data_IF_207274553743
#
_entry.id   IF_207274553743
#
_cell.length_a   1.000
_cell.length_b   1.000
_cell.length_c   1.000
_cell.angle_alpha   90.00
_cell.angle_beta   90.00
_cell.angle_gamma   90.00
#
_symmetry.space_group_name_H-M   'P 1'
#
loop_
_entity.id
_entity.type
_entity.pdbx_description
1 polymer ?
#
# COMPACT_ATOMS: atom_id res chain seq x y z
N UNK A 1 11.25 16.08 -0.12
CA UNK A 1 10.52 16.74 0.27
C UNK A 1 10.66 18.29 -0.89
N UNK A 2 11.59 19.18 -0.22
CA UNK A 2 11.79 20.35 -0.80
C UNK A 2 12.90 19.72 -2.04
N UNK A 3 13.82 18.96 -2.71
CA UNK A 3 14.12 19.44 -3.81
C UNK A 3 13.11 18.63 -5.00
N UNK A 4 11.87 17.94 -4.72
CA UNK A 4 10.79 17.93 -5.09
C UNK A 4 9.75 18.81 -5.41
N UNK A 5 10.07 19.88 -4.93
CA UNK A 5 8.93 21.70 -5.10
C UNK A 5 9.78 21.94 -6.18
N UNK A 6 11.33 21.83 -6.71
CA UNK A 6 11.62 22.48 -7.86
C UNK A 6 11.41 21.59 -9.18
N UNK A 7 11.05 20.45 -8.88
CA UNK A 7 10.39 19.99 -10.44
C UNK A 7 9.67 20.27 -11.13
N UNK A 8 9.07 20.73 -12.65
CA UNK A 8 8.10 21.02 -13.22
C UNK A 8 7.34 20.56 -12.82
N UNK A 9 6.00 20.27 -12.89
CA UNK A 9 4.30 19.23 -12.82
C UNK A 9 4.28 18.97 -14.12
N UNK A 10 4.01 17.65 -14.27
CA UNK A 10 3.78 16.83 -15.47
C UNK A 10 2.49 17.07 -15.60
N UNK A 11 1.83 18.12 -15.14
CA UNK A 11 0.17 18.46 -15.72
C UNK A 11 -0.12 19.29 -14.49
N UNK A 12 -1.23 20.19 -14.69
CA UNK A 12 -2.12 21.55 -13.94
C UNK A 12 -2.64 20.38 -13.17
N UNK A 13 -2.60 20.59 -11.29
CA UNK A 13 -3.64 19.88 -10.08
C UNK A 13 -4.71 19.62 -10.53
N UNK A 14 -5.66 19.02 -10.75
CA UNK A 14 -6.45 18.23 -10.90
C UNK A 14 -7.18 18.10 -12.66
N UNK A 15 -6.31 18.44 -13.07
CA UNK A 15 -6.84 17.95 -14.79
C UNK A 15 -5.86 16.64 -15.11
N UNK A 16 -5.27 15.67 -14.39
CA UNK A 16 -4.79 14.49 -14.92
C UNK A 16 -4.26 13.49 -13.95
N UNK A 17 -4.73 12.21 -14.27
CA UNK A 17 -4.42 11.46 -13.13
C UNK A 17 -2.93 10.35 -13.76
N UNK A 18 -2.39 10.03 -13.02
CA UNK A 18 -0.82 9.65 -13.62
C UNK A 18 -0.17 8.45 -12.30
N UNK A 19 -0.40 6.97 -12.33
CA UNK A 19 -0.01 6.45 -11.56
C UNK A 19 1.68 6.04 -11.83
N UNK A 20 2.36 5.90 -10.76
CA UNK A 20 4.16 5.52 -11.15
C UNK A 20 5.42 5.95 -11.82
N UNK A 21 4.76 7.21 -12.40
CA UNK A 21 5.49 8.07 -13.03
C UNK A 21 6.80 8.62 -12.32
N UNK A 22 6.21 9.11 -11.04
CA UNK A 22 7.39 10.07 -10.35
C UNK A 22 7.93 9.08 -8.66
N UNK A 23 6.91 7.96 -8.67
CA UNK A 23 7.21 7.30 -6.81
C UNK A 23 7.29 8.52 -6.07
N UNK A 24 6.85 10.03 -6.27
CA UNK A 24 7.30 10.74 -5.25
C UNK A 24 6.16 11.40 -4.75
N UNK A 25 4.63 10.90 -5.11
CA UNK A 25 3.76 10.97 -4.40
C UNK A 25 3.65 10.95 -2.87
N UNK A 26 3.81 10.00 -2.94
CA UNK A 26 3.71 8.93 -0.89
C UNK A 26 4.69 9.93 -0.21
N UNK A 27 5.64 10.35 -1.11
CA UNK A 27 6.95 10.80 -0.24
C UNK A 27 6.92 12.41 0.21
N UNK A 28 6.05 12.88 -0.95
CA UNK A 28 5.13 14.35 -0.39
C UNK A 28 3.87 13.80 0.46
N UNK A 29 3.20 13.16 0.49
CA UNK A 29 2.26 13.10 1.68
C UNK A 29 3.30 12.54 3.56
N UNK A 30 4.30 11.99 3.14
CA UNK A 30 5.00 11.85 4.05
C UNK A 30 5.47 13.34 4.55
N UNK A 31 5.89 13.92 3.95
CA UNK A 31 6.45 15.69 4.23
C UNK A 31 5.69 15.93 4.84
N UNK A 32 4.03 16.18 4.41
CA UNK A 32 2.95 16.57 4.60
C UNK A 32 2.96 16.55 6.04
N UNK A 33 2.70 15.09 6.49
CA UNK A 33 2.34 14.52 7.66
C UNK A 33 3.58 14.98 8.66
N UNK A 34 4.67 15.07 8.50
CA UNK A 34 6.32 15.21 9.17
C UNK A 34 5.85 16.88 9.31
N UNK A 35 5.51 17.87 8.55
CA UNK A 35 5.12 19.23 8.60
C UNK A 35 4.14 19.64 9.66
N UNK A 36 3.27 19.29 9.70
CA UNK A 36 2.13 19.21 9.43
C UNK A 36 1.26 18.32 11.29
N UNK A 37 2.12 17.12 11.50
CA UNK A 37 2.38 16.80 13.30
C UNK A 37 3.67 17.31 14.27
N UNK A 38 4.38 17.82 13.29
CA UNK A 38 6.01 17.96 13.84
C UNK A 38 6.68 16.72 14.18
N UNK A 39 6.27 15.66 13.51
CA UNK A 39 6.85 14.40 14.30
C UNK A 39 7.43 13.59 12.90
N UNK A 40 8.79 12.51 13.06
CA UNK A 40 8.91 12.48 11.88
C UNK A 40 7.94 11.09 11.24
N UNK A 41 8.18 11.04 10.03
CA UNK A 41 7.06 9.72 9.74
C UNK A 41 7.00 8.68 10.63
N UNK A 42 7.89 8.28 11.03
CA UNK A 42 8.17 6.60 11.89
C UNK A 42 7.49 7.02 12.68
N UNK A 43 7.91 8.52 13.68
CA UNK A 43 6.89 8.55 14.65
C UNK A 43 6.06 8.66 14.66
N UNK A 44 5.22 8.92 13.77
CA UNK A 44 3.82 9.52 13.36
C UNK A 44 3.24 8.06 13.43
N UNK A 45 3.64 7.33 12.14
CA UNK A 45 3.13 6.12 12.36
C UNK A 45 2.99 4.99 13.57
N UNK A 46 4.20 5.31 14.40
CA UNK A 46 4.39 4.30 15.31
C UNK A 46 2.86 5.11 16.20
N UNK A 47 2.84 5.83 16.83
CA UNK A 47 2.06 6.72 17.88
C UNK A 47 0.44 6.78 17.34
N UNK A 48 0.54 6.71 16.42
CA UNK A 48 -1.21 6.97 15.55
C UNK A 48 -1.71 6.11 14.97
N UNK A 49 -1.16 4.95 14.31
CA UNK A 49 -1.53 3.57 13.60
C UNK A 49 -0.68 2.14 14.50
N UNK A 50 0.66 2.28 14.61
CA UNK A 50 1.11 0.97 15.07
C UNK A 50 1.24 -0.08 16.61
N UNK A 51 1.35 1.41 17.32
CA UNK A 51 1.13 1.36 18.64
C UNK A 51 -0.99 1.03 19.06
N UNK A 52 -1.62 1.79 18.20
CA UNK A 52 -3.09 2.19 18.91
C UNK A 52 -3.27 0.72 18.40
N UNK A 53 -3.06 0.54 17.28
CA UNK A 53 -3.91 -1.04 16.41
C UNK A 53 -2.85 -2.57 17.12
N UNK A 54 -1.70 -2.60 18.06
CA UNK A 54 -0.70 -3.41 18.31
C UNK A 54 -0.21 -4.17 17.16
N UNK A 55 0.54 -3.42 16.26
CA UNK A 55 1.00 -4.09 15.22
C UNK A 55 2.45 -3.85 15.19
N UNK A 56 2.89 -5.12 16.24
CA UNK A 56 4.08 -4.87 16.92
C UNK A 56 5.20 -5.38 16.02
N UNK A 57 4.80 -5.70 14.81
CA UNK A 57 6.25 -6.25 13.65
C UNK A 57 5.89 -5.55 12.81
N UNK A 58 5.46 -4.07 12.88
CA UNK A 58 5.53 -3.16 11.41
C UNK A 58 6.17 -2.04 11.78
N UNK A 59 7.06 -2.20 11.09
CA UNK A 59 8.46 -1.49 11.05
C UNK A 59 9.40 -0.55 10.26
N UNK A 60 9.49 0.82 10.27
CA UNK A 60 10.17 1.42 8.95
C UNK A 60 11.65 0.65 9.09
N UNK A 61 12.46 0.87 10.45
CA UNK A 61 13.77 0.07 10.73
C UNK A 61 13.47 -0.96 11.75
N UNK A 62 13.73 -2.07 11.26
CA UNK A 62 13.19 -3.66 11.61
C UNK A 62 14.59 -3.51 12.80
N UNK A 63 14.10 -3.80 14.03
CA UNK A 63 14.87 -4.52 15.05
C UNK A 63 15.81 -4.72 15.05
N UNK A 64 17.15 -5.42 15.52
CA UNK A 64 17.81 -6.11 15.34
C UNK A 64 17.44 -7.60 16.01
N UNK A 65 16.85 -7.88 16.57
CA UNK A 65 16.28 -8.89 17.61
C UNK A 65 15.35 -9.48 16.31
N UNK A 66 14.35 -8.91 15.49
CA UNK A 66 13.47 -9.59 14.51
C UNK A 66 13.96 -9.76 13.16
N UNK A 67 15.70 -9.34 13.08
CA UNK A 67 16.33 -9.59 11.49
C UNK A 67 16.43 -11.10 11.04
N UNK A 68 16.25 -11.92 12.21
CA UNK A 68 16.37 -13.58 11.86
C UNK A 68 15.37 -13.53 11.27
N UNK A 69 14.31 -12.77 10.73
CA UNK A 69 12.38 -13.28 11.07
C UNK A 69 12.41 -12.70 9.39
N UNK A 70 13.21 -11.32 8.48
CA UNK A 70 13.25 -11.47 7.09
C UNK A 70 13.75 -12.76 6.30
N UNK A 71 13.02 -13.28 5.55
CA UNK A 71 12.99 -14.46 4.10
C UNK A 71 14.20 -13.66 3.36
N UNK A 72 14.95 -15.13 3.01
CA UNK A 72 15.68 -14.67 1.80
C UNK A 72 14.83 -14.36 0.65
N UNK A 73 15.79 -13.11 -0.12
CA UNK A 73 14.83 -12.89 -1.58
C UNK A 73 15.76 -13.29 -2.65
N UNK A 74 14.62 -13.95 -3.90
CA UNK A 74 15.10 -14.55 -4.47
C UNK A 74 14.73 -13.45 -5.70
N UNK A 75 15.22 -14.09 -6.89
CA UNK A 75 14.89 -13.49 -8.62
C UNK A 75 15.19 -13.93 -9.53
N UNK A 76 14.47 -14.09 -10.35
CA UNK A 76 14.45 -14.95 -11.73
C UNK A 76 15.65 -14.54 -12.99
N UNK A 77 16.64 -14.84 -12.81
CA UNK A 77 18.02 -14.85 -14.21
C UNK A 77 17.53 -14.83 -15.63
N UNK A 78 18.38 -13.97 -16.18
CA UNK A 78 17.87 -14.39 -17.88
C UNK A 78 17.16 -15.52 -18.33
N UNK A 79 17.53 -16.67 -17.35
CA UNK A 79 17.07 -18.35 -18.28
C UNK A 79 16.07 -18.73 -17.12
N UNK A 80 15.43 -17.99 -16.95
CA UNK A 80 14.22 -17.98 -15.74
C UNK A 80 14.32 -18.78 -14.50
N UNK A 81 15.59 -19.07 -14.19
CA UNK A 81 16.05 -19.70 -12.67
C UNK A 81 16.05 -18.35 -11.82
N UNK A 82 15.71 -19.42 -10.54
CA UNK A 82 15.83 -18.44 -9.36
C UNK A 82 17.59 -18.23 -8.76
N UNK A 83 17.51 -17.33 -8.56
CA UNK A 83 18.33 -17.06 -8.02
C UNK A 83 18.71 -15.88 -6.99
N UNK A 84 19.37 -16.18 -5.41
CA UNK A 84 19.74 -15.01 -4.28
C UNK A 84 19.61 -14.22 -4.94
N UNK A 85 18.81 -13.04 -4.19
CA UNK A 85 19.18 -11.66 -4.11
C UNK A 85 19.45 -10.92 -3.35
N UNK A 86 19.00 -11.47 -1.86
CA UNK A 86 19.38 -11.36 -0.65
C UNK A 86 19.21 -12.19 0.27
N UNK A 87 20.04 -12.51 1.30
CA UNK A 87 19.80 -13.73 2.44
C UNK A 87 18.96 -13.07 3.20
N UNK A 88 18.62 -14.33 4.17
CA UNK A 88 17.65 -14.33 5.04
C UNK A 88 18.26 -13.19 6.02
N UNK A 89 17.33 -12.77 7.29
CA UNK A 89 18.13 -11.86 8.01
C UNK A 89 18.75 -10.31 7.32
N UNK A 90 19.16 -10.36 6.32
CA UNK A 90 19.90 -8.94 5.56
C UNK A 90 18.87 -7.86 5.29
N UNK A 91 18.72 -6.60 6.41
CA UNK A 91 17.88 -5.81 6.13
C UNK A 91 19.17 -4.94 6.12
N UNK A 92 18.55 -4.25 4.70
CA UNK A 92 19.15 -2.97 3.86
C UNK A 92 18.76 -1.31 4.44
N UNK A 93 17.80 -1.47 4.93
CA UNK A 93 17.11 -0.10 5.32
C UNK A 93 17.52 0.76 6.52
N UNK A 94 18.93 0.53 6.24
CA UNK A 94 19.87 1.96 7.15
C UNK A 94 19.90 3.32 6.36
N UNK A 95 18.86 3.61 6.02
CA UNK A 95 18.45 4.67 5.62
C UNK A 95 17.74 6.01 6.62
N UNK A 96 18.23 7.24 6.45
CA UNK A 96 17.60 8.32 7.20
C UNK A 96 16.42 8.98 6.78
N UNK A 97 15.93 8.48 5.67
CA UNK A 97 14.81 8.72 5.30
C UNK A 97 13.55 7.74 5.22
N UNK A 98 12.34 8.05 5.85
CA UNK A 98 11.17 7.30 6.11
C UNK A 98 10.46 7.50 4.53
N UNK A 99 10.62 6.41 3.99
CA UNK A 99 9.77 6.18 2.56
C UNK A 99 8.36 6.11 2.77
N UNK A 100 7.79 6.98 2.26
CA UNK A 100 6.10 6.74 2.72
C UNK A 100 5.37 6.02 1.54
N UNK A 101 5.91 5.72 0.32
CA UNK A 101 5.80 4.85 -0.63
C UNK A 101 6.07 3.07 -0.82
N UNK A 102 6.68 2.87 0.60
CA UNK A 102 6.94 1.57 0.89
C UNK A 102 7.79 1.05 1.14
N UNK A 103 8.18 2.01 2.61
CA UNK A 103 9.64 1.98 3.71
C UNK A 103 9.34 1.01 5.20
N UNK A 104 7.91 0.55 5.19
CA UNK A 104 7.40 -0.10 6.04
C UNK A 104 7.50 -1.55 5.88
N UNK A 105 7.94 -2.75 6.66
CA UNK A 105 8.58 -3.81 6.74
C UNK A 105 7.47 -4.43 7.96
N UNK A 106 6.26 -5.48 7.57
CA UNK A 106 5.45 -5.82 8.55
C UNK A 106 5.41 -7.55 8.23
N UNK A 107 4.22 -8.05 8.92
CA UNK A 107 4.19 -9.50 9.22
C UNK A 107 3.03 -9.70 8.29
N UNK A 108 2.55 -10.68 8.15
CA UNK A 108 1.06 -10.76 7.90
C UNK A 108 -0.21 -10.82 8.35
N UNK A 109 0.34 -11.00 9.70
CA UNK A 109 -0.55 -11.13 10.55
C UNK A 109 -1.23 -9.36 11.27
N UNK A 110 -0.15 -8.21 11.28
CA UNK A 110 -0.22 -6.45 11.37
C UNK A 110 -0.82 -6.16 9.83
N UNK A 111 -0.12 -7.09 8.51
CA UNK A 111 -0.70 -6.74 7.67
C UNK A 111 -3.00 -6.47 7.76
N UNK A 112 -3.18 -7.93 8.55
CA UNK A 112 -4.61 -8.52 8.41
C UNK A 112 -5.17 -7.76 9.09
N UNK A 113 -4.25 -7.48 10.46
CA UNK A 113 -5.06 -6.86 11.37
C UNK A 113 -5.17 -5.16 11.11
N UNK A 114 -4.44 -4.07 10.52
CA UNK A 114 -4.36 -3.42 9.63
C UNK A 114 -5.74 -3.25 8.35
N UNK A 115 -5.68 -4.15 7.91
CA UNK A 115 -6.65 -4.29 7.13
C UNK A 115 -7.88 -4.34 7.41
N UNK A 116 -8.58 -4.73 8.54
CA UNK A 116 -9.51 -5.07 9.11
C UNK A 116 -10.02 -3.22 9.72
N UNK A 117 -9.78 -2.36 9.83
CA UNK A 117 -9.98 -1.03 9.37
C UNK A 117 -10.96 -0.77 8.35
N UNK A 118 -10.78 -1.11 6.82
CA UNK A 118 -11.67 -0.97 6.14
C UNK A 118 -12.90 -2.19 5.57
N UNK A 119 -12.76 -2.79 7.05
CA UNK A 119 -13.86 -4.32 6.94
C UNK A 119 -14.67 -3.72 8.24
N UNK A 120 -14.03 -2.68 9.29
CA UNK A 120 -14.90 -2.59 10.57
C UNK A 120 -15.04 -0.70 10.16
N UNK A 121 -15.32 -0.56 9.46
CA UNK A 121 -15.32 0.73 9.18
C UNK A 121 -14.49 2.11 9.90
N UNK A 122 -13.47 1.67 10.16
CA UNK A 122 -12.16 2.38 10.57
C UNK A 122 -12.15 2.03 12.37
N UNK A 123 -12.59 0.84 12.63
CA UNK A 123 -12.13 0.43 14.27
C UNK A 123 -11.98 -0.77 14.12
N UNK A 124 -10.78 -1.53 15.09
CA UNK A 124 -10.31 -2.86 14.60
C UNK A 124 -10.45 -3.03 16.33
N UNK A 125 -10.82 -4.21 16.67
CA UNK A 125 -11.05 -4.62 18.39
C UNK A 125 -11.36 -3.70 19.56
N UNK A 126 -12.05 -3.06 19.30
CA UNK A 126 -12.62 -1.40 19.77
C UNK A 126 -11.80 -0.24 19.89
N UNK A 127 -10.42 -0.27 19.41
CA UNK A 127 -9.80 0.70 18.94
C UNK A 127 -10.17 1.57 17.50
N UNK A 128 -10.67 2.81 17.69
CA UNK A 128 -10.94 3.29 16.65
C UNK A 128 -10.07 4.44 16.04
N UNK A 129 -9.71 4.19 14.85
CA UNK A 129 -9.10 4.93 14.17
C UNK A 129 -9.43 6.20 13.26
N UNK A 130 -10.31 5.66 12.37
CA UNK A 130 -10.54 6.53 11.36
C UNK A 130 -12.19 6.85 11.50
N UNK A 131 -12.85 7.57 11.09
CA UNK A 131 -14.34 7.62 11.34
C UNK A 131 -14.88 6.87 9.93
N UNK A 132 -16.15 6.40 10.39
CA UNK A 132 -17.10 5.61 9.18
C UNK A 132 -16.98 5.95 8.03
N UNK A 133 -17.49 7.56 8.06
CA UNK A 133 -16.99 8.39 6.79
C UNK A 133 -16.19 8.87 6.12
N UNK A 134 -15.01 8.63 7.32
CA UNK A 134 -13.05 8.67 6.62
C UNK A 134 -13.40 7.25 5.65
N UNK A 135 -13.63 6.10 6.09
CA UNK A 135 -13.64 5.23 5.33
C UNK A 135 -13.99 4.98 4.37
N UNK A 136 -15.25 5.33 4.49
CA UNK A 136 -16.13 5.06 3.13
C UNK A 136 -15.76 6.15 1.82
N UNK A 137 -15.01 7.09 2.79
CA UNK A 137 -14.09 8.25 1.51
C UNK A 137 -12.97 7.47 0.86
N UNK A 138 -12.19 6.89 1.29
CA UNK A 138 -11.27 6.18 1.53
C UNK A 138 -11.41 4.69 0.04
N UNK A 139 -12.40 3.97 0.44
CA UNK A 139 -13.15 3.16 -0.21
C UNK A 139 -13.48 3.56 -1.52
N UNK A 140 -13.79 4.70 -1.86
CA UNK A 140 -15.09 5.42 -3.11
C UNK A 140 -13.67 5.78 -4.46
N UNK A 141 -14.93 5.83 -5.22
CA UNK A 141 -13.85 6.73 -6.66
C UNK A 141 -13.48 7.63 -6.50
N UNK A 142 -11.94 8.53 -6.03
CA UNK A 142 -11.65 9.46 -6.35
C UNK A 142 -11.72 10.12 -7.24
N UNK A 143 -11.41 9.27 -8.64
CA UNK A 143 -10.49 9.71 -10.06
C UNK A 143 -11.84 10.42 -10.46
N UNK A 144 -12.64 9.79 -10.62
CA UNK A 144 -14.23 10.04 -11.59
C UNK A 144 -13.81 10.33 -13.10
N UNK A 145 -13.58 10.88 -13.93
CA UNK A 145 -13.69 10.74 -15.73
C UNK A 145 -12.00 11.01 -15.34
N UNK A 146 -10.81 11.57 -14.39
CA UNK A 146 -10.09 11.18 -14.65
C UNK A 146 -8.77 10.43 -14.41
N UNK A 147 -9.85 8.91 -14.11
CA UNK A 147 -9.23 7.58 -13.88
C UNK A 147 -9.07 7.31 -15.85
N UNK A 148 -8.33 6.52 -16.09
CA UNK A 148 -7.86 6.22 -17.35
C UNK A 148 -8.46 5.39 -17.97
N UNK A 149 -9.21 5.61 -19.38
CA UNK A 149 -10.38 5.01 -19.91
C UNK A 149 -10.20 3.17 -19.93
N UNK A 150 -9.39 2.80 -19.97
CA UNK A 150 -9.05 1.28 -19.66
C UNK A 150 -8.98 0.85 -18.14
N UNK A 151 -8.84 1.58 -17.49
CA UNK A 151 -9.39 1.30 -16.06
C UNK A 151 -10.98 1.74 -16.07
N UNK A 152 -11.72 2.36 -16.55
CA UNK A 152 -12.68 2.40 -16.27
C UNK A 152 -13.64 1.77 -16.85
N UNK A 153 -12.93 1.15 -18.10
CA UNK A 153 -14.12 -0.28 -18.92
C UNK A 153 -13.79 -1.63 -17.95
N UNK A 154 -12.51 -1.64 -17.13
CA UNK A 154 -12.47 -2.73 -16.26
C UNK A 154 -12.83 -2.40 -14.97
N UNK A 155 -13.57 -1.03 -14.76
CA UNK A 155 -14.53 -1.37 -13.47
C UNK A 155 -13.40 -1.00 -12.08
N UNK A 156 -12.27 -0.27 -12.27
CA UNK A 156 -11.38 0.33 -11.96
C UNK A 156 -11.14 2.19 -11.56
N UNK A 157 -10.85 2.28 -9.97
CA UNK A 157 -10.60 3.58 -10.08
C UNK A 157 -9.33 3.47 -8.91
N UNK A 158 -9.21 4.35 -8.41
CA UNK A 158 -8.44 4.86 -7.10
C UNK A 158 -9.10 5.74 -6.60
N UNK A 159 -9.19 5.20 -4.68
CA UNK A 159 -9.61 5.56 -3.59
C UNK A 159 -8.73 6.62 -3.32
N UNK A 160 -8.36 6.75 -1.92
CA UNK A 160 -7.82 6.97 -1.23
C UNK A 160 -6.30 5.94 -0.66
N UNK A 161 -4.89 6.02 -1.16
CA UNK A 161 -4.11 5.11 -0.79
C UNK A 161 -4.10 3.91 -1.63
N UNK A 162 -5.10 3.75 -2.37
CA UNK A 162 -5.32 2.08 -3.20
C UNK A 162 -6.09 1.93 -4.38
N UNK A 163 -6.25 1.02 -5.28
CA UNK A 163 -7.26 1.03 -6.39
C UNK A 163 -8.34 0.51 -5.78
N UNK A 164 -9.22 0.97 -6.23
CA UNK A 164 -10.89 0.35 -5.99
C UNK A 164 -11.39 -0.54 -7.10
N UNK A 165 -12.02 -1.60 -7.30
CA UNK A 165 -12.51 -2.06 -8.02
C UNK A 165 -14.39 -2.82 -8.28
N UNK A 166 -15.00 -2.65 -8.81
CA UNK A 166 -16.34 -2.12 -9.13
C UNK A 166 -16.49 -3.30 -9.87
N UNK A 167 -17.73 -4.49 -9.55
CA UNK A 167 -18.66 -5.44 -10.58
C UNK A 167 -19.44 -4.79 -11.49
N UNK A 168 -18.83 -5.01 -12.97
CA UNK A 168 -20.05 -4.53 -14.11
C UNK A 168 -19.59 -3.04 -14.58
N UNK A 169 -17.92 -3.22 -14.17
CA UNK A 169 -17.27 -2.26 -15.29
C UNK A 169 -16.95 -0.75 -15.38
N UNK A 170 -18.05 -0.21 -14.27
CA UNK A 170 -17.29 1.35 -14.05
C UNK A 170 -17.99 1.25 -12.46
N UNK A 171 -16.80 2.74 -12.04
CA UNK A 171 -17.23 2.74 -10.87
C UNK A 171 -18.72 3.30 -10.62
N UNK A 172 -19.17 3.57 -9.20
CA UNK A 172 -20.42 3.82 -9.10
C UNK A 172 -20.73 4.14 -7.69
N UNK A 173 -21.65 4.21 -7.15
CA UNK A 173 -21.86 4.97 -6.03
C UNK A 173 -22.11 3.63 -4.89
N UNK A 174 -21.48 3.20 -3.46
CA UNK A 174 -21.38 2.27 -3.12
C UNK A 174 -19.77 2.14 -2.24
N UNK A 175 -20.21 1.04 -1.71
CA UNK A 175 -18.97 0.23 -1.64
C UNK A 175 -18.50 -0.55 -2.71
N UNK A 176 -16.75 -0.49 -3.37
CA UNK A 176 -16.49 -1.35 -4.14
C UNK A 176 -16.52 -2.78 -3.74
N UNK A 177 -15.71 -3.64 -4.96
CA UNK A 177 -16.27 -5.46 -4.38
C UNK A 177 -14.46 -5.30 -4.14
N UNK A 178 -14.04 -4.88 -4.57
CA UNK A 178 -12.16 -4.77 -3.97
C UNK A 178 -11.37 -3.65 -3.52
N UNK A 179 -10.93 -3.40 -2.51
CA UNK A 179 -9.54 -2.08 -2.16
C UNK A 179 -8.51 -2.67 -1.61
N UNK A 180 -7.69 -2.60 -2.52
CA UNK A 180 -6.06 -2.41 -2.23
C UNK A 180 -5.27 -2.22 -3.42
N UNK A 181 -4.15 -2.99 -3.59
CA UNK A 181 -2.81 -3.00 -4.35
C UNK A 181 -1.95 -3.77 -4.09
N UNK A 182 -0.82 -3.39 -5.25
CA UNK A 182 0.59 -4.82 -5.39
C UNK A 182 1.76 -3.75 -4.92
N UNK A 183 3.12 -4.51 -4.01
CA UNK A 183 3.93 -3.96 -4.56
C UNK A 183 5.05 -4.40 -4.95
N UNK A 184 6.15 -3.88 -5.83
CA UNK A 184 7.23 -4.17 -6.00
C UNK A 184 8.15 -5.27 -5.82
N UNK A 185 7.71 -5.93 -4.08
CA UNK A 185 7.68 -6.97 -3.35
C UNK A 185 7.63 -8.17 -3.52
N UNK A 186 6.19 -8.19 -4.80
CA UNK A 186 5.42 -9.49 -4.73
C UNK A 186 4.54 -9.76 -3.69
N UNK A 187 4.17 -8.66 -3.12
CA UNK A 187 2.96 -8.42 -2.03
C UNK A 187 1.94 -7.95 -2.69
N UNK A 188 0.26 -8.53 -2.51
CA UNK A 188 -0.45 -8.02 -2.88
C UNK A 188 -1.84 -7.85 -1.72
N UNK A 189 -2.27 -6.77 -1.01
CA UNK A 189 -3.56 -7.01 -0.73
C UNK A 189 -4.25 -6.90 -0.95
N UNK A 190 -5.64 -7.42 -0.61
CA UNK A 190 -7.34 -7.51 -0.95
C UNK A 190 -8.08 -7.02 -0.31
N UNK A 191 -9.37 -6.34 -0.08
CA UNK A 191 -9.70 -6.25 0.55
C UNK A 191 -11.52 -6.50 0.51
N UNK A 192 -12.00 -6.52 0.33
CA UNK A 192 -13.53 -6.80 0.14
C UNK A 192 -14.28 -6.23 1.22
N UNK A 193 -14.91 -5.03 1.44
CA UNK A 193 -15.31 -4.26 2.38
C UNK A 193 -17.11 -5.04 2.35
N UNK A 194 -17.55 -5.47 1.34
CA UNK A 194 -18.82 -5.84 1.31
C UNK A 194 -19.05 -7.17 1.72
N UNK A 195 -18.19 -7.96 1.47
CA UNK A 195 -17.84 -9.35 2.17
C UNK A 195 -17.34 -9.70 3.42
N UNK A 196 -16.60 -8.48 3.59
CA UNK A 196 -15.45 -8.48 4.99
C UNK A 196 -14.79 -9.70 4.84
N UNK A 197 -14.02 -9.78 3.51
CA UNK A 197 -13.18 -10.53 3.74
C UNK A 197 -11.48 -9.72 3.50
N UNK A 198 -10.48 -10.34 3.48
CA UNK A 198 -9.24 -9.95 3.24
C UNK A 198 -8.51 -10.95 2.90
N UNK A 199 -7.54 -10.93 1.90
CA UNK A 199 -6.87 -11.65 1.41
C UNK A 199 -5.02 -10.54 0.90
N UNK A 200 -3.76 -11.42 1.70
CA UNK A 200 -2.76 -10.74 1.65
C UNK A 200 -2.07 -12.41 0.76
N UNK A 201 -1.07 -11.74 -0.09
CA UNK A 201 -0.01 -12.62 -0.47
C UNK A 201 1.45 -11.83 -0.73
N UNK A 202 2.36 -12.58 -0.12
CA UNK A 202 3.66 -12.26 -0.14
C UNK A 202 4.51 -13.64 -0.62
N UNK A 203 5.38 -13.23 -1.92
CA UNK A 203 6.32 -14.04 -2.61
C UNK A 203 7.79 -13.18 -2.28
N UNK A 204 8.94 -13.96 -2.01
CA UNK A 204 10.17 -13.72 -1.74
C UNK A 204 10.80 -13.23 -2.74
N UNK A 205 10.27 -12.69 -4.03
CA UNK A 205 10.54 -12.75 -5.63
C UNK A 205 10.77 -11.37 -5.99
N UNK A 206 11.56 -10.82 -6.61
CA UNK A 206 11.95 -8.87 -7.03
C UNK A 206 12.38 -9.67 -8.29
N UNK A 207 12.48 -8.78 -9.62
CA UNK A 207 11.08 -7.87 -9.81
C UNK A 207 9.82 -9.17 -9.82
N UNK A 208 8.67 -8.45 -9.78
CA UNK A 208 7.57 -9.40 -9.95
C UNK A 208 7.47 -10.23 -11.44
N UNK A 209 8.26 -11.28 -11.58
CA UNK A 209 8.31 -11.30 -12.76
C UNK A 209 7.12 -12.54 -13.73
N UNK A 210 6.35 -12.80 -12.33
CA UNK A 210 5.41 -13.73 -13.33
C UNK A 210 3.99 -12.85 -12.46
N UNK A 211 3.31 -11.92 -13.68
CA UNK A 211 2.14 -11.49 -13.31
C UNK A 211 0.78 -12.64 -13.22
N UNK A 212 0.99 -13.60 -13.43
CA UNK A 212 -0.25 -14.50 -13.86
C UNK A 212 -0.57 -14.99 -12.32
N UNK A 213 0.04 -15.51 -11.56
CA UNK A 213 -0.25 -15.51 -10.02
C UNK A 213 -0.58 -14.32 -9.25
N UNK A 214 -0.54 -13.12 -9.45
CA UNK A 214 -1.03 -11.54 -8.99
C UNK A 214 -2.36 -11.64 -9.83
N UNK A 215 -2.54 -12.24 -10.99
CA UNK A 215 -3.36 -11.78 -11.37
C UNK A 215 -4.65 -13.07 -11.09
N UNK A 216 -4.25 -14.17 -10.97
CA UNK A 216 -5.13 -15.49 -10.31
C UNK A 216 -5.46 -15.19 -9.31
N UNK A 217 -4.62 -14.55 -8.25
CA UNK A 217 -4.96 -14.26 -6.80
C UNK A 217 -6.24 -13.30 -7.21
N UNK A 218 -6.23 -12.27 -7.86
CA UNK A 218 -6.44 -11.07 -8.15
C UNK A 218 -8.30 -11.35 -8.61
N UNK A 219 -8.53 -12.84 -9.17
CA UNK A 219 -9.81 -13.43 -9.87
C UNK A 219 -10.72 -14.12 -8.30
N UNK A 220 -10.09 -14.58 -7.19
CA UNK A 220 -10.70 -14.64 -6.12
C UNK A 220 -11.58 -13.64 -5.35
#
# INVERSE_FOLDING_TARGET
ARDLATLPLHSQPGTAFRYGQTGAAYEVLGAVIEIASGLTLEEFMQQNIFEPLGLEDSHFYLPAEKAARLPAVYRRNREGALELDRAAGEDFSRSTFFHGGGGVRSAPADIHRFARLFTGGGMVDGVRLLETGTVAMMLSDQLGPLAPAHWQEAGRSWGFGAAVRYSGGRPHDGLPDTYGWAGGGFTTLLVDPRRRWIAYINFPLTPPGDTDLLDEFGRL
#
